data_IF_672344497316
#
_entry.id   IF_672344497316
#
_cell.length_a   1.000
_cell.length_b   1.000
_cell.length_c   1.000
_cell.angle_alpha   90.00
_cell.angle_beta   90.00
_cell.angle_gamma   90.00
#
_symmetry.space_group_name_H-M   'P 1'
#
loop_
_entity.id
_entity.type
_entity.pdbx_description
1 polymer ?
#
# COMPACT_ATOMS: atom_id res chain seq x y z
N UNK A 1 -14.98 12.45 29.27
CA UNK A 1 -14.95 12.98 27.53
C UNK A 1 -13.69 12.12 27.41
N UNK A 2 -13.83 10.71 27.02
CA UNK A 2 -12.93 10.04 25.79
C UNK A 2 -13.18 10.73 24.63
N UNK A 3 -11.31 11.28 24.67
CA UNK A 3 -11.01 11.50 23.21
C UNK A 3 -11.40 10.81 22.06
N UNK A 4 -11.65 10.73 20.93
CA UNK A 4 -12.11 9.71 20.22
C UNK A 4 -10.57 9.18 19.18
N UNK A 5 -10.17 10.11 19.44
CA UNK A 5 -8.15 9.91 19.10
C UNK A 5 -7.72 8.96 19.77
N UNK A 6 -8.03 8.63 21.03
CA UNK A 6 -7.01 7.61 21.95
C UNK A 6 -7.88 6.15 21.88
N UNK A 7 -9.23 6.51 21.32
CA UNK A 7 -9.70 4.39 21.25
C UNK A 7 -8.52 4.30 19.56
N UNK A 8 -8.55 5.31 18.73
CA UNK A 8 -8.08 5.11 17.42
C UNK A 8 -7.07 4.72 17.39
N UNK A 9 -5.92 5.68 18.36
CA UNK A 9 -4.15 4.85 18.15
C UNK A 9 -4.35 3.73 19.46
N UNK A 10 -5.35 3.56 20.33
CA UNK A 10 -5.45 2.13 21.08
C UNK A 10 -5.46 1.04 20.39
N UNK A 11 -6.27 1.24 19.49
CA UNK A 11 -7.12 -0.20 18.13
C UNK A 11 -5.72 -0.13 17.47
N UNK A 12 -5.03 1.27 16.97
CA UNK A 12 -4.05 1.21 15.78
C UNK A 12 -2.70 0.26 16.46
N UNK A 13 -2.30 0.84 17.54
CA UNK A 13 -1.11 0.47 18.16
C UNK A 13 -1.34 -1.01 18.62
N UNK A 14 -2.26 -1.65 18.91
CA UNK A 14 -2.60 -3.07 19.14
C UNK A 14 -2.47 -3.90 18.15
N UNK A 15 -3.27 -3.59 17.10
CA UNK A 15 -3.05 -4.23 15.51
C UNK A 15 -1.84 -4.18 14.79
N UNK A 16 -0.89 -2.71 15.03
CA UNK A 16 0.29 -3.06 14.64
C UNK A 16 1.02 -4.29 14.42
N UNK A 17 1.03 -4.35 15.71
CA UNK A 17 2.43 -5.87 15.54
C UNK A 17 1.33 -7.11 15.26
N UNK A 18 0.20 -7.31 15.40
CA UNK A 18 -0.46 -8.39 14.47
C UNK A 18 -0.14 -8.27 12.72
N UNK A 19 0.03 -7.48 12.72
CA UNK A 19 -0.32 -6.50 10.97
C UNK A 19 1.20 -6.86 10.26
N UNK A 20 2.08 -6.71 11.29
CA UNK A 20 3.97 -6.88 10.85
C UNK A 20 4.06 -8.89 10.70
N UNK A 21 3.01 -9.42 11.41
CA UNK A 21 2.96 -10.70 11.05
C UNK A 21 2.17 -11.29 10.32
N UNK A 22 1.53 -10.38 8.98
CA UNK A 22 0.96 -10.79 7.92
C UNK A 22 2.71 -9.71 6.87
N UNK A 23 3.56 -9.84 7.25
CA UNK A 23 4.68 -9.42 6.40
C UNK A 23 5.34 -7.63 6.72
N UNK A 24 4.34 -6.91 5.86
CA UNK A 24 4.63 -5.79 6.01
C UNK A 24 3.77 -4.68 6.29
N UNK A 25 3.63 -3.57 6.99
CA UNK A 25 2.43 -2.45 7.22
C UNK A 25 1.81 -2.07 6.03
N UNK A 26 2.83 -1.99 4.45
CA UNK A 26 2.67 -1.98 3.72
C UNK A 26 1.89 -2.79 2.60
N UNK A 27 1.37 -3.32 2.81
CA UNK A 27 0.51 -4.89 2.81
C UNK A 27 -1.34 -4.27 3.22
N UNK A 28 -1.56 -3.55 4.34
CA UNK A 28 -2.62 -3.29 4.70
C UNK A 28 -3.39 -2.15 4.21
N UNK A 29 -4.78 -2.28 4.71
CA UNK A 29 -5.58 -0.88 4.15
C UNK A 29 -6.49 -0.49 5.07
N UNK A 30 -6.66 0.21 5.58
CA UNK A 30 -7.50 1.23 6.62
C UNK A 30 -8.73 1.61 6.22
N UNK A 31 -9.88 0.92 6.13
CA UNK A 31 -11.26 1.35 5.63
C UNK A 31 -12.52 1.85 6.67
N UNK A 32 -12.41 2.77 7.14
CA UNK A 32 -13.89 4.16 8.32
C UNK A 32 -15.20 3.53 7.27
N UNK A 33 -16.07 2.67 7.28
CA UNK A 33 -17.46 2.73 7.15
C UNK A 33 -18.38 3.06 8.24
N UNK A 34 -19.16 4.13 7.89
CA UNK A 34 -20.29 5.12 8.45
C UNK A 34 -20.96 4.23 8.62
N UNK A 35 -21.92 4.05 9.82
CA UNK A 35 -23.40 4.06 9.75
C UNK A 35 -24.85 3.89 8.99
N UNK A 36 -24.40 4.66 7.80
CA UNK A 36 -25.24 5.13 6.98
C UNK A 36 -25.10 4.06 5.67
N UNK A 37 -23.76 3.48 5.47
CA UNK A 37 -23.59 2.53 4.72
C UNK A 37 -23.02 2.93 3.55
N UNK A 38 -23.21 4.52 3.28
CA UNK A 38 -22.34 4.80 2.11
C UNK A 38 -21.34 5.75 1.91
N UNK A 39 -20.57 6.48 3.39
CA UNK A 39 -19.79 7.28 3.49
C UNK A 39 -18.71 6.32 3.87
N UNK A 40 -17.39 6.16 3.54
CA UNK A 40 -16.31 5.80 3.46
C UNK A 40 -15.21 6.66 3.84
N UNK A 41 -14.30 6.54 4.33
CA UNK A 41 -12.67 6.90 4.49
C UNK A 41 -11.73 6.01 4.08
N UNK A 42 -10.79 5.76 3.56
CA UNK A 42 -9.97 4.64 2.82
C UNK A 42 -8.39 5.57 3.12
N UNK A 43 -7.49 4.82 3.59
CA UNK A 43 -6.21 5.17 3.89
C UNK A 43 -5.14 4.14 3.97
N UNK A 44 -3.89 4.15 4.15
CA UNK A 44 -2.80 3.24 4.67
C UNK A 44 -2.73 3.48 6.05
N UNK A 45 -2.68 1.86 6.38
CA UNK A 45 -2.52 1.87 8.03
C UNK A 45 -1.30 2.31 8.34
N UNK A 46 -0.21 2.70 7.96
CA UNK A 46 0.59 3.47 8.43
C UNK A 46 0.93 4.97 8.51
N UNK A 47 1.48 5.28 8.82
CA UNK A 47 1.93 6.77 9.05
C UNK A 47 3.16 7.10 8.41
N UNK A 48 3.59 8.28 7.96
CA UNK A 48 3.92 8.85 7.20
C UNK A 48 5.66 8.46 6.52
N UNK A 49 6.28 7.14 7.12
CA UNK A 49 7.63 6.67 7.05
C UNK A 49 8.60 7.48 7.20
N UNK A 50 8.57 8.50 8.53
CA UNK A 50 9.28 9.48 8.77
C UNK A 50 11.26 9.13 8.53
N UNK A 51 11.35 8.09 8.66
CA UNK A 51 12.75 7.75 8.35
C UNK A 51 13.21 7.46 7.38
N UNK A 52 12.04 7.57 6.57
CA UNK A 52 12.45 7.06 4.77
C UNK A 52 12.43 8.69 4.42
N UNK A 53 11.92 9.06 4.57
CA UNK A 53 11.73 10.22 4.56
C UNK A 53 12.66 11.70 4.35
N UNK A 54 13.79 11.50 6.10
CA UNK A 54 15.07 11.76 6.16
C UNK A 54 16.22 11.18 5.33
N UNK A 55 16.20 10.07 5.04
CA UNK A 55 17.21 9.81 4.13
C UNK A 55 16.70 10.34 2.14
N UNK A 56 15.94 10.13 2.28
CA UNK A 56 15.06 10.97 0.72
C UNK A 56 15.42 12.55 0.88
N UNK A 57 15.73 13.35 1.96
CA UNK A 57 15.85 14.41 2.31
C UNK A 57 17.66 14.87 2.23
N UNK A 58 18.54 13.62 2.23
CA UNK A 58 19.89 13.23 1.85
C UNK A 58 19.99 13.00 0.75
N UNK A 59 19.37 12.94 0.10
CA UNK A 59 19.08 12.27 -1.61
C UNK A 59 19.53 10.87 -1.17
N UNK A 60 19.64 10.31 -0.26
CA UNK A 60 19.91 8.37 -0.60
C UNK A 60 18.68 8.24 -0.90
N UNK A 61 18.99 6.44 -1.62
CA UNK A 61 17.60 5.75 -2.43
C UNK A 61 16.90 5.06 -0.58
N UNK A 62 16.32 5.09 -1.28
CA UNK A 62 14.85 4.88 -0.76
C UNK A 62 13.75 3.49 -1.19
N UNK A 63 13.42 2.66 -0.46
CA UNK A 63 12.48 1.63 -0.43
C UNK A 63 11.31 1.02 0.37
N UNK A 64 10.78 2.41 -0.24
CA UNK A 64 9.13 2.23 0.38
C UNK A 64 7.98 1.81 0.19
N UNK A 65 7.40 1.12 0.61
CA UNK A 65 6.17 0.00 0.39
C UNK A 65 5.08 1.01 -0.28
N UNK A 66 4.35 1.05 -1.92
CA UNK A 66 3.41 2.22 -1.56
C UNK A 66 2.32 1.56 -2.12
N UNK A 67 1.80 0.02 -1.83
CA UNK A 67 1.11 -0.77 -2.03
C UNK A 67 -0.53 -0.18 -1.05
N UNK A 68 -0.29 -0.38 0.34
CA UNK A 68 -0.80 0.29 1.10
C UNK A 68 -1.66 1.86 0.46
N UNK A 69 -0.86 2.96 -0.12
CA UNK A 69 -1.40 4.17 -0.17
C UNK A 69 -2.19 4.17 -1.69
N UNK A 70 -1.86 2.48 -2.43
CA UNK A 70 -2.32 2.74 -3.38
C UNK A 70 -3.73 2.41 -3.54
N UNK A 71 -3.52 1.12 -2.35
CA UNK A 71 -5.03 0.32 -2.29
C UNK A 71 -5.69 1.37 -1.45
N UNK A 72 -5.23 2.59 -1.12
CA UNK A 72 -6.30 3.49 0.00
C UNK A 72 -7.53 4.18 -1.62
N UNK A 73 -6.30 4.77 -2.30
CA UNK A 73 -7.11 5.30 -3.66
C UNK A 73 -7.87 4.37 -3.90
N UNK A 74 -7.61 2.93 -4.83
CA UNK A 74 -7.93 1.72 -5.25
C UNK A 74 -9.54 1.49 -4.58
N UNK A 75 -9.86 1.83 -2.98
CA UNK A 75 -11.07 1.24 -2.32
C UNK A 75 -11.55 2.66 -2.45
N UNK A 76 -11.10 4.19 -2.43
CA UNK A 76 -12.00 5.10 -2.45
C UNK A 76 -12.29 4.81 -3.98
N UNK A 77 -11.90 4.96 -4.81
CA UNK A 77 -12.25 5.04 -6.17
C UNK A 77 -13.58 4.21 -6.73
N UNK A 78 -13.45 2.52 -6.06
CA UNK A 78 -14.28 1.24 -6.12
C UNK A 78 -15.51 1.92 -5.45
N UNK A 79 -15.54 2.01 -4.79
CA UNK A 79 -16.64 2.83 -3.93
C UNK A 79 -17.19 3.59 -4.30
N UNK A 80 -16.70 4.75 -4.76
CA UNK A 80 -17.46 5.95 -5.79
C UNK A 80 -18.01 5.36 -7.08
N UNK A 81 -17.10 4.30 -7.54
CA UNK A 81 -18.01 3.56 -9.21
C UNK A 81 -18.70 2.80 -9.04
N UNK A 82 -19.11 2.07 -7.36
CA UNK A 82 -20.35 1.47 -6.79
C UNK A 82 -21.18 2.81 -6.75
N UNK A 83 -21.29 3.58 -6.15
CA UNK A 83 -22.33 4.69 -5.79
C UNK A 83 -22.87 5.21 -7.45
N UNK A 84 -22.11 5.48 -8.05
CA UNK A 84 -22.46 5.65 -9.52
C UNK A 84 -23.37 4.98 -10.66
N UNK A 85 -22.73 3.69 -10.24
CA UNK A 85 -22.96 2.31 -10.93
C UNK A 85 -22.10 2.42 -12.43
N UNK A 86 -20.69 2.80 -12.16
CA UNK A 86 -19.86 2.71 -13.23
C UNK A 86 -18.76 1.63 -13.37
N UNK A 87 -19.26 0.87 -13.71
CA UNK A 87 -18.49 -0.53 -14.22
C UNK A 87 -16.97 -0.26 -14.20
N UNK A 88 -16.87 0.82 -15.38
CA UNK A 88 -15.34 0.97 -15.79
C UNK A 88 -14.36 1.20 -14.78
N UNK A 89 -14.49 2.15 -13.80
CA UNK A 89 -13.85 2.51 -12.75
C UNK A 89 -13.24 1.62 -11.69
N UNK A 90 -14.93 0.41 -11.34
CA UNK A 90 -14.32 -0.32 -10.66
C UNK A 90 -13.60 -1.52 -10.79
N UNK A 91 -13.67 -1.70 -12.58
CA UNK A 91 -12.56 -2.55 -13.45
C UNK A 91 -11.36 -1.86 -13.20
N UNK A 92 -11.01 -0.71 -13.28
CA UNK A 92 -9.84 0.04 -13.58
C UNK A 92 -9.22 -0.23 -12.03
N UNK A 93 -9.49 0.10 -10.56
CA UNK A 93 -9.19 -0.09 -9.04
C UNK A 93 -8.88 -1.49 -8.94
N UNK A 94 -9.95 -2.81 -10.00
CA UNK A 94 -9.36 -3.77 -9.58
C UNK A 94 -8.47 -4.31 -9.98
N UNK A 95 -7.86 -4.14 -11.47
CA UNK A 95 -6.72 -4.24 -12.41
C UNK A 95 -5.88 -3.93 -11.95
N UNK A 96 -5.77 -2.05 -10.93
CA UNK A 96 -4.60 -1.74 -10.16
C UNK A 96 -4.08 -2.25 -9.25
N UNK A 97 -4.92 -3.07 -8.12
CA UNK A 97 -4.88 -3.86 -7.29
C UNK A 97 -4.46 -5.10 -7.45
N UNK A 98 -4.74 -5.72 -8.48
CA UNK A 98 -4.36 -7.10 -8.94
C UNK A 98 -3.03 -7.24 -10.17
N UNK A 99 -2.30 -5.83 -10.66
CA UNK A 99 -1.17 -5.57 -10.91
C UNK A 99 0.02 -5.72 -9.62
N UNK A 100 -0.64 -4.96 -8.64
CA UNK A 100 0.23 -4.74 -7.38
C UNK A 100 0.48 -5.69 -6.63
N UNK A 101 -0.33 -7.21 -6.97
CA UNK A 101 0.06 -8.06 -6.48
C UNK A 101 0.91 -9.07 -7.24
N UNK A 102 0.19 -9.28 -8.62
CA UNK A 102 1.26 -9.96 -9.95
C UNK A 102 2.51 -9.33 -9.93
N UNK A 103 2.78 -7.82 -9.50
CA UNK A 103 4.41 -7.38 -9.61
C UNK A 103 5.44 -7.88 -8.27
N UNK A 104 4.66 -8.24 -7.26
CA UNK A 104 5.51 -8.51 -6.16
C UNK A 104 5.87 -10.04 -6.06
N UNK A 105 4.58 -10.70 -7.02
CA UNK A 105 5.00 -12.12 -7.28
C UNK A 105 5.87 -12.94 -8.60
N UNK A 106 6.01 -11.58 -8.79
CA UNK A 106 6.56 -11.35 -10.48
C UNK A 106 8.20 -11.44 -9.73
N UNK A 107 8.82 -11.17 -8.74
CA UNK A 107 9.95 -11.28 -7.91
C UNK A 107 10.29 -9.62 -7.98
N UNK A 108 9.22 -8.70 -8.21
CA UNK A 108 9.58 -7.28 -8.40
C UNK A 108 8.74 -7.13 -7.11
N UNK A 109 10.15 -6.69 -5.52
CA UNK A 109 9.05 -5.80 -4.24
C UNK A 109 10.08 -5.21 -3.83
N UNK A 110 9.72 -4.31 -3.04
CA UNK A 110 10.32 -3.08 -1.91
C UNK A 110 10.92 -4.09 -0.68
N UNK A 111 12.08 -3.18 -0.32
CA UNK A 111 12.94 -3.71 0.69
C UNK A 111 12.06 -4.64 1.91
N UNK A 112 10.83 -3.99 2.28
CA UNK A 112 10.14 -4.99 3.61
C UNK A 112 9.84 -6.09 3.11
N UNK A 113 8.95 -6.04 1.76
CA UNK A 113 9.14 -7.59 1.64
C UNK A 113 9.83 -8.57 1.29
N UNK A 114 10.91 -8.14 0.70
CA UNK A 114 12.32 -8.98 0.37
C UNK A 114 12.75 -9.42 1.80
N UNK A 115 12.73 -8.78 2.90
CA UNK A 115 13.04 -8.93 4.31
C UNK A 115 12.40 -9.77 4.57
N UNK A 116 11.32 -9.55 4.32
CA UNK A 116 10.00 -10.94 5.06
C UNK A 116 10.64 -12.60 4.23
N UNK A 117 10.75 -12.57 3.04
CA UNK A 117 11.65 -13.53 2.44
C UNK A 117 13.00 -13.77 2.88
N UNK A 118 13.87 -13.02 2.39
CA UNK A 118 15.33 -13.31 2.80
C UNK A 118 16.24 -13.01 3.78
N UNK A 119 15.40 -12.03 5.07
CA UNK A 119 15.44 -11.49 5.91
C UNK A 119 16.24 -10.12 6.02
N UNK A 120 16.01 -9.14 6.37
CA UNK A 120 16.70 -8.17 6.43
C UNK A 120 17.95 -7.75 6.31
N UNK A 121 18.88 -8.62 7.11
CA UNK A 121 20.84 -8.54 7.04
C UNK A 121 20.88 -9.33 5.78
N UNK A 122 20.62 -9.88 4.83
CA UNK A 122 20.91 -10.48 3.70
C UNK A 122 20.37 -9.62 2.21
N UNK A 123 19.28 -9.05 2.78
CA UNK A 123 18.20 -8.36 1.38
C UNK A 123 19.85 -7.19 0.73
N UNK A 124 19.54 -7.39 -0.63
CA UNK A 124 20.51 -6.60 -1.29
C UNK A 124 19.56 -5.68 -2.54
N UNK A 125 19.90 -4.20 -2.43
CA UNK A 125 19.53 -3.82 -3.39
C UNK A 125 19.36 -4.05 -5.04
N UNK A 126 18.85 -3.88 -6.03
CA UNK A 126 18.71 -4.73 -7.51
C UNK A 126 18.69 -6.12 -7.64
N UNK A 127 18.69 -6.65 -6.56
CA UNK A 127 19.11 -8.37 -6.30
C UNK A 127 17.91 -8.48 -5.85
N UNK A 128 17.67 -9.03 -4.74
CA UNK A 128 16.67 -8.93 -4.05
C UNK A 128 15.13 -7.86 -3.74
N UNK A 129 15.55 -6.44 -3.89
CA UNK A 129 14.35 -5.75 -3.59
C UNK A 129 14.88 -4.28 -4.60
N UNK A 130 13.83 -3.37 -5.18
CA UNK A 130 13.98 -1.93 -5.42
C UNK A 130 13.80 -1.39 -4.86
N UNK A 131 14.06 -0.15 -5.57
CA UNK A 131 13.87 1.56 -4.54
C UNK A 131 12.50 2.01 -4.62
N UNK A 132 12.17 2.59 -4.68
CA UNK A 132 10.81 3.59 -4.61
C UNK A 132 10.07 3.53 -5.82
N UNK A 133 10.79 4.21 -6.46
CA UNK A 133 10.91 4.71 -7.82
C UNK A 133 10.32 3.77 -8.59
N UNK A 134 11.74 2.86 -9.02
CA UNK A 134 11.58 1.28 -9.80
C UNK A 134 10.62 1.19 -9.44
N UNK A 135 9.97 0.36 -8.26
CA UNK A 135 8.32 -0.25 -7.58
C UNK A 135 7.94 0.42 -8.61
N UNK A 136 7.25 2.14 -8.05
CA UNK A 136 6.32 2.34 -9.16
C UNK A 136 6.12 2.33 -10.65
N UNK A 137 7.42 2.67 -11.15
CA UNK A 137 7.47 2.42 -12.75
C UNK A 137 6.95 0.73 -13.27
N UNK A 138 7.25 0.33 -12.47
CA UNK A 138 7.45 -1.26 -12.48
C UNK A 138 6.19 -1.17 -12.42
N UNK A 139 5.06 -0.86 -11.47
CA UNK A 139 3.53 -1.36 -11.24
C UNK A 139 2.73 -0.37 -12.66
N UNK A 140 3.49 0.97 -12.78
CA UNK A 140 2.81 1.76 -14.13
C UNK A 140 3.11 1.01 -15.53
N UNK A 141 4.12 0.25 -15.70
CA UNK A 141 4.76 -0.49 -16.88
C UNK A 141 3.74 -1.52 -16.75
N UNK A 142 3.27 -2.46 -15.70
CA UNK A 142 2.29 -3.56 -16.03
C UNK A 142 0.73 -3.29 -16.20
N UNK A 143 0.86 -2.02 -15.64
CA UNK A 143 -0.73 -1.27 -15.63
C UNK A 143 -0.89 -1.04 -17.01
N UNK A 144 -0.15 -0.16 -17.50
CA UNK A 144 -0.28 -0.01 -19.14
C UNK A 144 -0.34 -0.96 -19.81
N UNK A 145 0.26 -1.73 -19.65
CA UNK A 145 0.81 -3.48 -20.57
C UNK A 145 -0.94 -4.24 -19.70
N UNK A 146 -1.81 -4.26 -18.71
CA UNK A 146 -2.97 -4.69 -18.50
C UNK A 146 -3.96 -3.81 -18.97
N UNK A 147 -3.65 -2.45 -19.16
CA UNK A 147 -4.63 -1.82 -20.15
C UNK A 147 -4.63 -1.90 -21.56
N UNK A 148 -3.94 -2.27 -21.95
CA UNK A 148 -3.28 -2.62 -23.80
C UNK A 148 -2.82 -0.85 -24.39
N UNK A 149 -2.33 -0.47 -23.70
CA UNK A 149 -1.49 1.05 -23.82
C UNK A 149 0.08 0.85 -23.90
#
# INVERSE_FOLDING_TARGET
MCRFKDIFQDIYEKYEDFVAGFGSLGLMTSVLLCPDGKTIGAEAAHGTVTRHYREHQREKPTSTNPIASIFAWTRGLEHRGKLDGNPDLIRFCQTLEKVCVETVESGVMTKDLAGCIHGLANCKMNEHYVNTTDFLDAIRTNLDRSLGR
#
